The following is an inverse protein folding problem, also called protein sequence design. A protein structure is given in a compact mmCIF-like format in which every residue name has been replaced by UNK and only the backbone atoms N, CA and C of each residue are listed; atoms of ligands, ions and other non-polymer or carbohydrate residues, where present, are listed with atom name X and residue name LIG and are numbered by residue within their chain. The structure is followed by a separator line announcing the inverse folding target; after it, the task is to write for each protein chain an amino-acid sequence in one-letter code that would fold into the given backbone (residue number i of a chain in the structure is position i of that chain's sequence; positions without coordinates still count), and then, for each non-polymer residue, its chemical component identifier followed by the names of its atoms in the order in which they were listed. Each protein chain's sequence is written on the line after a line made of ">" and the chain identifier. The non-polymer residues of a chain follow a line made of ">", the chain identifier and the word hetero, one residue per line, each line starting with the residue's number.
data_IF_284751757674
#
_entry.id   IF_284751757674
#
_cell.length_a   1.000
_cell.length_b   1.000
_cell.length_c   1.000
_cell.angle_alpha   90.00
_cell.angle_beta   90.00
_cell.angle_gamma   90.00
#
_symmetry.space_group_name_H-M   'P 1'
#
loop_
_entity.id
_entity.type
_entity.pdbx_description
1 polymer ?
#
# COMPACT_ATOMS: atom_id res chain seq x y z
N UNK A 1 -40.90 0.06 38.94
CA UNK A 1 -39.62 -0.93 38.34
C UNK A 1 -39.46 -0.97 36.74
N UNK A 2 -40.37 -2.06 36.43
CA UNK A 2 -41.21 -2.26 35.28
C UNK A 2 -41.10 -1.60 34.05
N UNK A 3 -41.79 -0.45 34.08
CA UNK A 3 -41.71 0.54 33.47
C UNK A 3 -40.75 1.23 33.34
N UNK A 4 -39.10 1.41 33.62
CA UNK A 4 -37.76 2.20 33.53
C UNK A 4 -36.92 1.35 33.03
N UNK A 5 -37.41 -0.17 32.82
CA UNK A 5 -36.61 -1.57 32.56
C UNK A 5 -37.11 -1.69 31.15
N UNK A 6 -38.34 -1.32 30.94
CA UNK A 6 -39.01 -1.40 29.12
C UNK A 6 -38.41 -0.18 28.07
N UNK A 7 -38.45 1.11 29.41
CA UNK A 7 -37.89 2.51 28.47
C UNK A 7 -36.37 1.79 28.69
N UNK A 8 -35.22 1.68 29.03
CA UNK A 8 -34.08 1.28 28.59
C UNK A 8 -33.27 0.52 27.93
N UNK A 9 -34.50 -0.67 27.77
CA UNK A 9 -34.49 -1.95 26.49
C UNK A 9 -34.93 -0.96 25.42
N UNK A 10 -35.51 -0.39 25.58
CA UNK A 10 -36.24 0.46 23.97
C UNK A 10 -35.05 1.59 23.74
N UNK A 11 -34.72 1.91 24.30
CA UNK A 11 -32.72 2.98 24.13
C UNK A 11 -32.22 2.25 23.42
N UNK A 12 -32.19 0.70 24.39
CA UNK A 12 -30.82 0.40 23.98
C UNK A 12 -30.80 -0.12 22.54
N UNK A 13 -32.10 -0.94 22.31
CA UNK A 13 -32.63 -1.35 20.76
C UNK A 13 -32.30 -0.45 20.03
N UNK A 14 -32.83 0.61 20.05
CA UNK A 14 -33.01 1.98 19.37
C UNK A 14 -31.66 2.35 19.28
N UNK A 15 -30.60 2.43 19.70
CA UNK A 15 -29.12 3.26 19.89
C UNK A 15 -28.25 1.55 19.12
N UNK A 16 -28.72 0.58 18.76
CA UNK A 16 -28.15 -0.37 18.37
C UNK A 16 -28.76 -0.57 16.97
N UNK A 17 -30.17 -0.02 17.07
CA UNK A 17 -30.46 0.02 15.45
C UNK A 17 -29.52 0.80 14.88
N UNK A 18 -29.35 2.09 15.47
CA UNK A 18 -28.82 3.71 14.72
C UNK A 18 -27.31 3.22 14.18
N UNK A 19 -26.69 2.43 15.45
CA UNK A 19 -25.49 1.80 15.01
C UNK A 19 -25.20 1.02 14.10
N UNK A 20 -25.94 -0.13 13.98
CA UNK A 20 -26.24 -1.14 12.77
C UNK A 20 -26.92 -0.37 11.49
N UNK A 21 -27.18 0.47 11.41
CA UNK A 21 -27.62 1.66 10.33
C UNK A 21 -26.76 2.05 9.90
N UNK A 22 -26.03 2.72 10.71
CA UNK A 22 -24.96 3.89 9.78
C UNK A 22 -23.26 3.08 10.18
N UNK A 23 -22.82 2.47 11.13
CA UNK A 23 -21.98 1.84 11.47
C UNK A 23 -21.48 0.86 10.45
N UNK A 24 -21.98 -0.22 11.27
CA UNK A 24 -21.81 -1.67 11.01
C UNK A 24 -22.57 -1.99 9.85
N UNK A 25 -23.47 -2.14 9.19
CA UNK A 25 -23.72 -2.20 8.21
C UNK A 25 -23.17 -1.82 6.98
N UNK A 26 -22.14 -0.75 7.28
CA UNK A 26 -21.37 -0.13 5.84
C UNK A 26 -19.81 -0.91 6.31
N UNK A 27 -19.59 -1.54 7.49
CA UNK A 27 -18.41 -2.03 8.13
C UNK A 27 -18.34 -3.26 7.43
N UNK A 28 -19.36 -4.02 7.57
CA UNK A 28 -19.75 -5.38 7.35
C UNK A 28 -19.78 -5.88 5.54
N UNK A 29 -20.69 -5.13 4.94
CA UNK A 29 -20.84 -4.95 3.77
C UNK A 29 -20.49 -4.24 2.57
N UNK A 30 -19.55 -3.05 2.97
CA UNK A 30 -18.72 -2.61 1.69
C UNK A 30 -17.66 -2.56 2.35
N UNK A 31 -17.15 -2.67 3.37
CA UNK A 31 -15.97 -2.77 4.11
C UNK A 31 -15.17 -4.16 3.46
N UNK A 32 -15.88 -4.70 4.88
CA UNK A 32 -15.33 -6.13 5.17
C UNK A 32 -15.66 -6.75 4.09
N UNK A 33 -17.19 -6.46 3.13
CA UNK A 33 -17.40 -7.42 1.61
C UNK A 33 -18.09 -8.81 2.67
N UNK A 34 -18.65 -8.63 3.08
CA UNK A 34 -19.06 -10.13 3.60
C UNK A 34 -20.57 -10.13 2.46
N UNK A 35 -20.65 -11.53 1.97
CA UNK A 35 -21.65 -11.82 1.00
C UNK A 35 -21.62 -11.24 -0.46
N UNK A 36 -20.22 -10.34 -0.68
CA UNK A 36 -19.74 -10.16 -1.49
C UNK A 36 -20.02 -11.02 -2.88
N UNK A 37 -20.32 -11.17 -3.88
CA UNK A 37 -20.17 -11.65 -4.98
C UNK A 37 -18.85 -11.34 -5.91
N UNK A 38 -17.85 -12.27 -6.10
CA UNK A 38 -16.56 -11.39 -7.26
C UNK A 38 -17.30 -12.08 -8.35
N UNK A 39 -16.25 -11.22 -9.45
CA UNK A 39 -16.27 -12.25 -10.62
C UNK A 39 -15.03 -12.86 -10.85
N UNK A 40 -15.35 -13.68 -11.69
CA UNK A 40 -14.70 -14.45 -11.82
C UNK A 40 -13.08 -13.93 -13.15
N UNK A 41 -11.98 -14.11 -13.16
CA UNK A 41 -11.07 -13.67 -14.14
C UNK A 41 -11.36 -13.43 -15.78
N UNK A 42 -12.07 -15.01 -16.14
CA UNK A 42 -12.67 -14.89 -17.41
C UNK A 42 -13.73 -14.46 -18.15
N UNK A 43 -14.28 -13.68 -17.07
CA UNK A 43 -15.06 -12.45 -17.49
C UNK A 43 -15.02 -10.66 -18.20
N UNK A 44 -13.45 -11.12 -17.85
CA UNK A 44 -12.67 -10.11 -18.39
C UNK A 44 -11.89 -10.24 -19.83
N UNK A 45 -11.01 -9.20 -20.27
CA UNK A 45 -10.55 -9.93 -21.76
C UNK A 45 -9.44 -9.65 -20.96
N UNK A 46 -9.02 -10.41 -20.49
CA UNK A 46 -7.52 -10.47 -19.87
C UNK A 46 -6.89 -11.82 -20.05
N UNK A 47 -5.34 -11.16 -19.85
CA UNK A 47 -4.41 -12.73 -19.93
C UNK A 47 -3.39 -12.78 -18.86
N UNK A 48 -3.63 -13.89 -18.09
CA UNK A 48 -2.81 -13.72 -16.58
C UNK A 48 -2.31 -15.05 -16.54
N UNK A 49 -0.89 -14.53 -16.23
CA UNK A 49 0.12 -15.84 -15.55
C UNK A 49 0.27 -15.43 -13.99
N UNK A 50 1.05 -16.70 -13.32
CA UNK A 50 1.52 -16.35 -11.91
C UNK A 50 3.10 -16.45 -12.53
N UNK A 51 3.51 -15.75 -11.81
CA UNK A 51 5.46 -15.42 -12.08
C UNK A 51 5.73 -16.43 -10.54
N UNK A 52 6.34 -17.55 -10.56
CA UNK A 52 6.80 -18.07 -8.87
C UNK A 52 8.11 -18.48 -9.44
N UNK A 53 8.90 -17.63 -8.48
CA UNK A 53 10.15 -18.27 -8.25
C UNK A 53 10.57 -17.84 -6.39
N UNK A 54 11.40 -18.54 -5.93
CA UNK A 54 11.76 -18.29 -4.35
C UNK A 54 12.14 -16.73 -4.12
N UNK A 55 11.57 -16.11 -3.43
CA UNK A 55 12.10 -14.24 -3.42
C UNK A 55 10.42 -13.73 -3.93
N UNK A 56 10.71 -14.37 -4.96
CA UNK A 56 9.46 -13.28 -5.78
C UNK A 56 7.66 -13.42 -4.79
N UNK A 57 7.55 -13.61 -3.76
CA UNK A 57 6.43 -13.40 -3.07
C UNK A 57 6.47 -12.49 -2.13
N UNK A 58 5.09 -12.26 -1.19
CA UNK A 58 4.98 -11.61 -0.20
C UNK A 58 5.48 -10.22 -0.63
N UNK A 59 5.39 -9.42 -2.21
CA UNK A 59 5.56 -8.46 -2.65
C UNK A 59 4.40 -7.27 -2.75
N UNK A 60 4.27 -6.68 -1.17
CA UNK A 60 2.96 -5.60 -1.31
C UNK A 60 2.95 -4.99 -1.93
N UNK A 61 4.90 -3.94 -2.55
CA UNK A 61 4.40 -2.79 -3.39
C UNK A 61 5.54 -3.01 -4.90
N UNK A 62 5.61 -2.20 -5.57
CA UNK A 62 6.01 -2.67 -6.29
C UNK A 62 6.67 -0.94 -7.47
N UNK A 63 7.19 -0.61 -8.29
CA UNK A 63 7.44 0.75 -9.15
C UNK A 63 8.04 -0.05 -10.48
N UNK A 64 7.96 0.75 -11.48
CA UNK A 64 8.67 0.39 -12.34
C UNK A 64 9.48 1.93 -12.96
N UNK A 65 10.58 1.23 -13.39
CA UNK A 65 11.23 2.04 -13.88
C UNK A 65 11.38 2.40 -15.83
N UNK A 66 9.70 3.27 -16.26
CA UNK A 66 9.79 3.18 -17.42
C UNK A 66 10.00 3.32 -18.67
N UNK A 67 11.54 3.71 -18.61
CA UNK A 67 12.44 4.00 -19.44
C UNK A 67 13.55 2.46 -20.22
N UNK A 68 13.57 2.21 -18.68
CA UNK A 68 14.31 0.62 -19.07
C UNK A 68 13.23 -0.94 -18.96
N UNK A 69 12.37 -0.90 -18.30
CA UNK A 69 11.08 -1.99 -18.01
C UNK A 69 11.80 -2.21 -17.27
N UNK A 70 12.83 -2.26 -16.38
CA UNK A 70 12.97 -2.74 -14.98
C UNK A 70 11.76 -2.54 -14.36
N UNK A 71 10.81 -3.38 -13.43
CA UNK A 71 9.98 -3.70 -12.30
C UNK A 71 11.14 -3.59 -10.41
N UNK A 72 10.91 -2.81 -9.93
CA UNK A 72 11.61 -3.00 -8.58
C UNK A 72 10.05 -3.55 -7.48
N UNK A 73 10.32 -4.46 -7.00
CA UNK A 73 9.18 -4.85 -5.74
C UNK A 73 9.76 -4.97 -4.29
N UNK A 74 8.89 -4.96 -3.80
CA UNK A 74 9.19 -4.93 -2.33
C UNK A 74 8.94 -6.49 -1.35
N UNK A 75 9.76 -7.27 -1.73
CA UNK A 75 9.58 -8.55 -1.56
C UNK A 75 9.72 -9.48 -0.15
N UNK A 76 9.23 -10.12 0.36
CA UNK A 76 9.48 -10.56 1.59
C UNK A 76 9.38 -11.99 1.04
N UNK A 77 8.85 -12.88 2.39
CA UNK A 77 8.76 -14.39 2.83
C UNK A 77 7.27 -14.65 2.92
N UNK A 78 6.52 -15.27 2.30
CA UNK A 78 4.89 -15.35 2.34
C UNK A 78 4.92 -16.48 3.84
N UNK A 79 5.80 -17.20 4.12
CA UNK A 79 5.40 -18.08 5.36
C UNK A 79 5.38 -17.56 6.64
N UNK A 80 6.65 -16.61 6.49
CA UNK A 80 6.96 -15.22 7.36
C UNK A 80 6.11 -14.12 8.07
N UNK A 81 6.29 -13.47 6.63
CA UNK A 81 5.16 -12.19 6.42
C UNK A 81 4.02 -12.26 7.93
N UNK A 82 3.65 -13.26 7.45
CA UNK A 82 1.90 -12.81 8.83
C UNK A 82 2.81 -12.34 9.97
N UNK A 83 3.86 -13.20 10.59
CA UNK A 83 4.18 -13.20 12.26
C UNK A 83 4.40 -11.42 12.37
N UNK A 84 4.84 -10.50 11.25
CA UNK A 84 5.26 -9.20 11.40
C UNK A 84 4.78 -8.35 9.82
N UNK A 85 3.77 -7.75 10.74
CA UNK A 85 2.65 -6.77 9.94
C UNK A 85 2.13 -5.64 10.59
N UNK A 86 3.39 -4.40 10.84
CA UNK A 86 2.20 -3.78 12.20
C UNK A 86 1.20 -3.00 11.65
N UNK A 87 1.09 -2.92 10.39
CA UNK A 87 -0.41 -2.23 9.60
C UNK A 87 -1.55 -3.34 10.18
N UNK A 88 -1.22 -4.39 10.25
CA UNK A 88 -2.48 -5.13 10.71
C UNK A 88 -2.15 -5.54 12.45
N UNK A 89 -1.38 -5.49 13.08
CA UNK A 89 -1.19 -5.16 14.59
C UNK A 89 -0.40 -6.84 14.78
N UNK A 90 0.23 -7.36 14.04
CA UNK A 90 0.89 -8.75 13.95
C UNK A 90 2.51 -8.50 14.43
N UNK A 91 2.76 -8.30 15.53
CA UNK A 91 4.04 -8.00 16.35
C UNK A 91 4.57 -9.13 17.01
N UNK A 92 5.06 -10.81 16.30
CA UNK A 92 5.71 -11.38 16.42
C UNK A 92 7.25 -11.47 15.96
N UNK A 93 7.98 -10.46 16.75
CA UNK A 93 10.04 -10.09 16.74
C UNK A 93 10.26 -11.39 15.76
N UNK A 94 9.97 -12.69 17.28
CA UNK A 94 10.98 -13.79 16.68
C UNK A 94 10.50 -15.03 15.12
N UNK A 95 9.47 -14.37 14.78
CA UNK A 95 8.66 -15.20 13.47
C UNK A 95 9.08 -14.20 12.24
N UNK A 96 9.21 -13.01 12.32
CA UNK A 96 9.18 -12.18 11.44
C UNK A 96 10.35 -12.71 10.33
N UNK A 97 9.95 -12.05 8.77
CA UNK A 97 11.03 -12.38 7.96
C UNK A 97 12.21 -11.61 8.39
N UNK A 98 13.48 -12.62 7.61
CA UNK A 98 14.64 -12.28 7.69
C UNK A 98 15.34 -12.08 6.31
N UNK A 99 14.35 -12.15 5.54
CA UNK A 99 14.64 -12.09 4.02
C UNK A 99 14.20 -11.40 2.69
N UNK A 100 13.31 -9.93 3.41
CA UNK A 100 12.89 -9.25 2.63
C UNK A 100 13.98 -8.61 1.99
N UNK A 101 13.41 -8.28 0.95
CA UNK A 101 14.47 -7.30 -0.41
C UNK A 101 13.74 -7.02 -1.33
N UNK A 102 14.28 -5.94 -1.97
CA UNK A 102 13.89 -5.62 -3.35
C UNK A 102 14.49 -6.47 -4.44
N UNK A 103 13.43 -7.50 -4.98
CA UNK A 103 13.18 -7.69 -6.34
C UNK A 103 13.24 -6.84 -7.79
N UNK A 104 14.53 -6.99 -8.52
CA UNK A 104 14.01 -6.34 -9.91
C UNK A 104 13.81 -7.83 -10.74
N UNK A 105 12.52 -7.14 -11.75
CA UNK A 105 12.21 -7.87 -13.04
C UNK A 105 12.31 -7.04 -14.50
N UNK A 106 13.10 -7.73 -15.31
CA UNK A 106 13.20 -6.93 -16.33
C UNK A 106 11.88 -7.80 -17.53
N UNK A 107 10.97 -6.69 -17.39
CA UNK A 107 9.63 -6.71 -17.57
C UNK A 107 9.55 -6.86 -19.75
N UNK A 108 10.86 -6.90 -20.20
CA UNK A 108 11.08 -6.43 -21.66
C UNK A 108 11.31 -7.83 -22.36
N UNK A 109 12.24 -8.63 -21.54
CA UNK A 109 13.05 -9.39 -21.89
C UNK A 109 12.23 -10.86 -22.04
N UNK A 110 12.14 -11.37 -22.84
CA UNK A 110 11.33 -12.64 -23.75
C UNK A 110 11.90 -13.85 -23.07
N UNK A 111 13.46 -13.85 -22.13
CA UNK A 111 14.07 -14.72 -21.24
C UNK A 111 12.60 -15.47 -20.55
N UNK A 112 13.48 -16.83 -20.00
CA UNK A 112 12.73 -17.25 -19.11
C UNK A 112 12.65 -16.70 -17.39
N UNK A 113 11.58 -16.57 -16.80
CA UNK A 113 11.85 -15.64 -15.76
C UNK A 113 12.78 -15.86 -14.47
N UNK A 114 13.12 -17.13 -13.99
CA UNK A 114 14.64 -17.01 -13.67
C UNK A 114 15.83 -15.96 -14.15
N UNK A 115 15.57 -15.59 -15.29
CA UNK A 115 17.00 -14.83 -15.68
C UNK A 115 16.49 -13.49 -16.03
N UNK A 116 15.63 -13.13 -16.15
CA UNK A 116 14.82 -11.77 -15.50
C UNK A 116 15.08 -11.50 -14.31
N UNK A 117 14.70 -12.07 -13.44
CA UNK A 117 14.96 -11.68 -11.87
C UNK A 117 16.72 -11.36 -11.63
N UNK A 118 16.54 -10.21 -10.55
CA UNK A 118 17.70 -9.79 -9.58
C UNK A 118 17.25 -9.39 -8.70
N UNK A 119 18.29 -9.42 -7.51
CA UNK A 119 17.72 -9.24 -6.36
C UNK A 119 18.96 -8.12 -5.62
N UNK A 120 18.38 -7.06 -5.46
CA UNK A 120 19.73 -6.01 -4.77
C UNK A 120 20.20 -6.31 -3.50
N UNK A 121 21.25 -6.54 -3.51
CA UNK A 121 22.02 -6.64 -2.07
C UNK A 121 21.87 -4.90 -1.89
N UNK A 122 22.04 -4.95 0.04
CA UNK A 122 21.86 -4.12 0.61
C UNK A 122 23.41 -4.20 0.98
N UNK A 123 23.81 -2.70 0.82
CA UNK A 123 24.77 -2.17 1.15
C UNK A 123 25.06 -0.76 2.58
N UNK A 124 25.86 -0.57 3.33
CA UNK A 124 25.88 0.35 4.42
C UNK A 124 24.85 0.29 5.11
N UNK A 125 23.94 -0.75 5.52
CA UNK A 125 22.95 -1.35 6.07
C UNK A 125 23.03 -1.85 7.45
N UNK A 126 22.70 -1.26 8.65
CA UNK A 126 23.48 -2.20 10.20
C UNK A 126 22.13 -3.24 10.67
N UNK A 127 20.84 -2.99 9.38
CA UNK A 127 19.83 -3.24 9.74
C UNK A 127 19.39 -3.20 11.78
N UNK A 128 18.50 -4.18 12.25
CA UNK A 128 17.76 -3.78 13.47
C UNK A 128 19.07 -4.69 14.68
N UNK A 129 19.70 -3.90 15.33
CA UNK A 129 20.53 -4.52 16.37
C UNK A 129 21.93 -5.04 15.35
N UNK A 130 22.35 -4.74 14.26
CA UNK A 130 23.36 -5.04 13.53
C UNK A 130 22.94 -6.13 12.69
N UNK A 131 21.50 -6.96 12.53
CA UNK A 131 21.35 -7.85 11.85
C UNK A 131 21.50 -7.98 10.62
N UNK A 132 21.61 -6.60 9.80
CA UNK A 132 21.60 -5.97 8.55
C UNK A 132 20.25 -6.72 7.45
N UNK A 133 18.72 -6.71 8.27
CA UNK A 133 17.78 -7.49 7.53
C UNK A 133 16.92 -6.06 7.77
N UNK A 134 15.76 -5.92 6.34
CA UNK A 134 14.76 -4.88 6.52
C UNK A 134 13.60 -5.69 6.79
N UNK A 135 12.59 -4.61 7.09
CA UNK A 135 11.05 -5.44 7.28
C UNK A 135 10.24 -4.56 6.09
N UNK A 136 10.08 -4.70 5.11
CA UNK A 136 9.73 -4.22 3.89
C UNK A 136 8.04 -3.43 3.76
N UNK A 137 7.73 -2.45 3.34
CA UNK A 137 6.08 -2.31 3.42
C UNK A 137 6.41 -1.26 1.81
N UNK A 138 6.17 -0.25 1.96
CA UNK A 138 5.69 0.36 0.82
C UNK A 138 7.13 1.34 0.47
N UNK A 139 6.68 0.99 -0.80
CA UNK A 139 8.87 1.96 -1.31
C UNK A 139 7.69 2.69 -3.09
N UNK A 140 9.27 4.36 -2.48
CA UNK A 140 9.09 4.56 -4.22
C UNK A 140 10.30 5.29 -4.59
N UNK A 141 10.23 5.10 -6.03
CA UNK A 141 11.83 5.21 -6.32
C UNK A 141 11.89 6.79 -7.45
N UNK A 142 12.58 7.40 -7.62
CA UNK A 142 13.17 8.49 -8.68
C UNK A 142 14.26 8.34 -9.36
N UNK A 143 14.15 8.65 -10.74
CA UNK A 143 16.02 8.51 -10.98
C UNK A 143 16.04 10.57 -10.44
N UNK A 144 17.64 10.31 -9.71
CA UNK A 144 18.28 11.26 -9.12
C UNK A 144 18.97 12.19 -11.01
N UNK A 145 18.15 13.87 -10.60
CA UNK A 145 18.53 14.01 -12.00
C UNK A 145 20.50 14.88 -12.38
N UNK A 146 21.23 14.21 -10.85
CA UNK A 146 22.15 14.90 -11.27
C UNK A 146 23.05 13.84 -11.55
N UNK A 147 23.05 13.14 -10.95
CA UNK A 147 23.67 11.29 -11.49
C UNK A 147 23.41 10.73 -11.99
N UNK A 148 21.87 10.55 -12.34
CA UNK A 148 21.45 9.72 -13.40
C UNK A 148 20.92 8.23 -12.77
N UNK A 149 21.36 8.05 -11.28
CA UNK A 149 21.53 6.91 -10.30
C UNK A 149 19.80 6.64 -9.91
N UNK A 150 19.18 5.78 -9.38
CA UNK A 150 17.86 5.78 -8.91
C UNK A 150 17.76 5.66 -7.37
N UNK A 151 17.17 6.02 -6.75
CA UNK A 151 16.79 6.79 -5.13
C UNK A 151 15.65 5.80 -5.35
N UNK A 152 15.75 5.50 -4.09
CA UNK A 152 15.09 4.56 -3.59
C UNK A 152 14.42 5.04 -2.12
N UNK A 153 13.39 5.36 -2.11
CA UNK A 153 12.44 5.32 -0.41
C UNK A 153 11.53 3.95 0.11
N UNK A 154 12.06 3.47 0.99
CA UNK A 154 11.65 1.98 1.76
C UNK A 154 11.26 2.31 2.76
N UNK A 155 9.90 1.96 3.24
CA UNK A 155 9.24 1.94 4.34
C UNK A 155 10.00 0.56 5.13
N UNK A 156 10.28 0.64 6.42
CA UNK A 156 11.09 -0.78 6.97
C UNK A 156 10.26 -0.80 8.24
N UNK A 157 10.00 -1.60 8.72
CA UNK A 157 9.06 -1.58 9.88
C UNK A 157 9.81 -2.87 11.22
N UNK A 158 11.10 -1.52 11.74
CA UNK A 158 11.92 -2.90 12.47
C UNK A 158 11.41 -2.94 14.12
N UNK A 159 11.31 -4.29 14.25
CA UNK A 159 11.57 -4.13 16.15
C UNK A 159 11.99 -3.02 17.14
N UNK A 160 10.74 -2.72 17.58
CA UNK A 160 11.36 -1.37 18.44
C UNK A 160 12.66 -2.26 19.64
N UNK A 161 13.73 -1.59 20.23
CA UNK A 161 14.62 -2.07 20.65
C UNK A 161 15.10 -0.55 21.77
N UNK A 162 15.67 -1.20 23.12
CA UNK A 162 15.56 -0.26 23.73
C UNK A 162 17.02 0.65 23.43
N UNK A 163 16.88 1.96 23.63
CA UNK A 163 18.33 2.59 22.82
C UNK A 163 19.32 2.58 23.54
N UNK A 164 19.24 2.37 24.82
CA UNK A 164 20.81 2.46 25.94
C UNK A 164 21.31 1.10 25.56
N UNK A 165 20.32 -0.03 26.17
CA UNK A 165 21.07 -1.44 26.04
C UNK A 165 21.10 -2.19 24.70
N UNK A 166 20.03 -1.91 23.56
CA UNK A 166 19.85 -2.77 22.48
C UNK A 166 18.95 -3.69 22.79
N UNK A 167 18.51 -3.82 23.82
CA UNK A 167 17.47 -4.74 24.11
C UNK A 167 15.72 -4.63 23.59
N UNK A 168 15.63 -5.97 22.91
CA UNK A 168 14.11 -6.23 22.42
C UNK A 168 13.36 -5.27 23.57
N UNK A 169 12.13 -4.55 22.64
CA UNK A 169 11.05 -4.12 23.68
C UNK A 169 9.52 -4.72 22.86
N UNK A 170 8.88 -4.59 23.85
CA UNK A 170 7.39 -5.11 24.05
C UNK A 170 6.89 -4.81 22.66
N UNK A 171 6.84 -5.14 21.06
CA UNK A 171 5.55 -4.41 20.38
C UNK A 171 4.57 -4.12 20.72
N UNK A 172 3.96 -4.43 21.38
CA UNK A 172 2.38 -4.86 21.61
C UNK A 172 2.24 -3.89 22.63
N UNK A 173 3.01 -3.15 23.49
CA UNK A 173 3.01 -2.31 24.20
C UNK A 173 3.27 -0.89 23.99
N UNK A 174 4.20 -0.59 22.62
CA UNK A 174 4.91 0.20 22.18
C UNK A 174 4.74 0.69 20.59
N UNK A 175 4.85 -0.42 19.74
CA UNK A 175 4.46 -0.68 18.23
C UNK A 175 6.07 -0.57 17.76
N UNK A 176 5.85 -0.97 16.51
CA UNK A 176 7.35 -0.91 15.47
C UNK A 176 7.94 0.47 15.97
N UNK A 177 9.58 0.41 15.81
CA UNK A 177 10.17 1.33 15.39
C UNK A 177 10.20 1.55 13.53
N UNK A 178 9.27 1.71 13.51
CA UNK A 178 8.95 2.16 11.88
C UNK A 178 9.51 3.36 11.19
N UNK A 179 10.88 3.34 10.04
CA UNK A 179 11.63 4.08 9.58
C UNK A 179 11.44 4.35 8.31
N UNK A 180 11.73 5.18 7.44
CA UNK A 180 11.79 5.33 6.14
C UNK A 180 13.14 5.38 5.33
N UNK A 181 13.67 4.47 4.68
CA UNK A 181 15.14 4.11 4.58
C UNK A 181 15.23 5.13 2.89
N UNK A 182 16.44 5.87 3.21
CA UNK A 182 16.74 6.42 1.55
C UNK A 182 17.91 5.24 1.45
N UNK A 183 17.80 5.06 -0.05
CA UNK A 183 18.87 3.80 -0.65
C UNK A 183 19.31 4.72 -2.27
N UNK A 184 20.57 4.22 -2.74
CA UNK A 184 20.79 4.68 -3.68
C UNK A 184 20.72 3.33 -4.77
N UNK A 185 20.57 3.31 -5.88
CA UNK A 185 20.58 1.94 -6.45
C UNK A 185 21.75 1.89 -7.83
N UNK A 186 22.71 1.17 -7.56
CA UNK A 186 23.53 0.55 -8.59
C UNK A 186 23.56 -0.65 -9.65
N UNK A 187 23.21 -0.38 -10.74
CA UNK A 187 22.53 -1.65 -11.67
C UNK A 187 24.28 -2.14 -12.06
N UNK A 188 24.99 -1.36 -12.79
CA UNK A 188 25.86 -1.19 -13.76
C UNK A 188 27.19 -2.16 -13.11
N UNK A 189 27.09 -2.85 -11.90
CA UNK A 189 28.28 -4.34 -11.84
C UNK A 189 27.31 -5.26 -11.69
N UNK A 190 27.81 -6.23 -12.20
CA UNK A 190 27.00 -7.80 -12.43
C UNK A 190 26.56 -7.48 -11.14
N UNK A 191 26.58 -7.32 -10.22
CA UNK A 191 25.80 -7.70 -8.74
C UNK A 191 24.84 -6.45 -8.05
N UNK A 192 23.75 -6.09 -8.60
CA UNK A 192 22.89 -5.00 -8.56
C UNK A 192 23.24 -4.90 -6.93
N UNK A 193 23.31 -3.28 -6.73
CA UNK A 193 22.91 -3.05 -5.04
C UNK A 193 22.02 -2.14 -5.02
N UNK A 194 21.70 -2.00 -3.48
CA UNK A 194 20.92 -1.37 -3.26
C UNK A 194 22.53 -0.22 -1.70
N UNK A 195 22.40 0.55 -1.72
CA UNK A 195 23.41 1.52 -0.55
C UNK A 195 22.82 2.17 0.02
N UNK A 196 22.34 2.28 0.99
CA UNK A 196 21.91 2.57 2.39
C UNK A 196 23.13 4.31 2.72
N UNK A 197 21.88 5.65 2.37
CA UNK A 197 21.99 6.68 2.81
C UNK A 197 21.70 7.40 3.48
N UNK A 198 20.60 7.16 4.06
CA UNK A 198 19.82 8.05 4.83
C UNK A 198 18.95 7.07 6.07
N UNK A 199 18.98 7.02 7.19
CA UNK A 199 17.94 6.59 7.68
C UNK A 199 16.75 8.22 8.06
N UNK A 200 15.31 7.94 7.93
CA UNK A 200 14.62 9.05 8.27
C UNK A 200 13.65 8.64 9.71
N UNK A 201 13.77 8.83 10.70
CA UNK A 201 13.40 8.39 12.14
C UNK A 201 12.86 9.69 13.04
N UNK A 202 11.45 9.84 12.92
CA UNK A 202 11.32 11.08 13.30
C UNK A 202 9.20 10.77 14.29
N UNK A 203 9.11 11.63 14.99
CA UNK A 203 8.00 11.04 15.87
C UNK A 203 6.74 10.86 14.91
N UNK A 204 6.65 11.81 13.82
CA UNK A 204 5.61 11.85 12.57
C UNK A 204 5.79 10.97 11.91
N UNK A 205 6.30 9.92 11.72
CA UNK A 205 6.94 8.76 10.91
C UNK A 205 6.62 7.74 12.20
N UNK A 206 5.30 7.43 12.32
CA UNK A 206 4.65 6.88 13.28
C UNK A 206 4.08 5.53 12.91
N UNK A 207 3.37 5.61 12.10
CA UNK A 207 2.68 4.29 11.47
C UNK A 207 2.49 3.70 9.49
N UNK A 208 3.94 4.52 9.24
CA UNK A 208 4.05 4.86 7.97
C UNK A 208 3.60 3.72 7.17
N UNK A 209 2.46 4.23 5.97
CA UNK A 209 2.28 3.00 5.06
C UNK A 209 3.09 2.69 3.56
N UNK A 210 2.34 4.07 2.72
CA UNK A 210 2.95 4.27 1.69
C UNK A 210 4.41 5.41 1.76
N UNK A 211 4.99 5.79 0.56
CA UNK A 211 5.77 7.34 0.45
C UNK A 211 5.57 7.40 -1.28
N UNK A 212 5.46 8.82 -1.20
CA UNK A 212 5.57 9.60 -2.22
C UNK A 212 6.72 10.60 -2.44
N UNK A 213 7.40 10.54 -3.25
CA UNK A 213 8.59 11.33 -3.95
C UNK A 213 7.97 12.54 -4.53
N UNK A 214 7.78 14.06 -3.76
CA UNK A 214 7.20 14.99 -4.32
C UNK A 214 8.01 16.63 -4.82
N UNK A 215 9.53 16.30 -4.29
CA UNK A 215 10.46 16.95 -4.94
C UNK A 215 11.94 16.55 -5.27
N UNK A 216 13.25 16.91 -5.37
CA UNK A 216 14.46 16.59 -5.57
C UNK A 216 14.82 16.00 -3.75
N UNK A 217 14.56 16.40 -3.10
CA UNK A 217 15.11 16.03 -1.57
C UNK A 217 14.03 15.95 -0.83
N UNK A 218 12.86 15.82 -1.40
CA UNK A 218 10.99 16.03 -0.01
C UNK A 218 10.17 14.42 -0.65
N UNK A 219 9.51 13.77 0.53
CA UNK A 219 8.22 12.78 -0.09
C UNK A 219 7.15 13.71 0.59
N UNK A 220 6.62 12.54 0.96
CA UNK A 220 5.11 12.58 1.10
C UNK A 220 5.07 11.17 1.59
N UNK A 221 4.13 10.81 2.96
CA UNK A 221 4.21 9.53 3.53
C UNK A 221 2.47 9.21 4.30
N UNK A 222 1.65 7.90 4.02
CA UNK A 222 0.76 8.11 4.86
C UNK A 222 1.03 7.35 6.03
N UNK A 223 0.81 8.19 7.07
CA UNK A 223 0.30 6.78 8.41
C UNK A 223 -1.25 6.57 8.63
N UNK A 224 -0.91 5.05 8.48
CA UNK A 224 -2.12 4.15 8.47
C UNK A 224 -3.23 4.48 9.58
N UNK A 225 -2.97 4.99 11.08
CA UNK A 225 -3.32 5.28 11.80
C UNK A 225 -2.64 6.16 12.89
N UNK A 226 -3.39 6.70 14.22
CA UNK A 226 -3.44 7.87 14.91
C UNK A 226 -2.40 7.29 16.15
N UNK A 227 -2.35 5.30 16.23
CA UNK A 227 -1.70 5.11 17.35
C UNK A 227 -0.97 3.83 16.90
N UNK A 228 0.56 3.18 16.93
CA UNK A 228 0.85 2.13 16.57
C UNK A 228 0.54 0.74 17.35
N UNK A 229 -0.73 0.89 18.22
CA UNK A 229 -1.05 -0.43 19.14
C UNK A 229 -2.19 0.28 20.25
N UNK A 230 -2.69 -0.94 20.99
CA UNK A 230 -3.97 -0.65 21.57
C UNK A 230 -5.35 -0.13 21.29
N UNK A 231 -5.98 0.21 21.65
CA UNK A 231 -7.64 0.29 21.79
C UNK A 231 -7.61 1.66 20.92
N UNK A 232 -7.02 2.60 20.87
CA UNK A 232 -6.99 3.45 20.19
C UNK A 232 -7.03 3.50 18.95
N UNK A 233 -5.71 2.47 18.28
CA UNK A 233 -5.28 2.13 17.33
C UNK A 233 -6.80 1.14 16.32
N UNK A 234 -7.31 0.16 17.28
CA UNK A 234 -8.96 -0.11 16.98
C UNK A 234 -9.60 0.85 16.73
N UNK A 235 -9.96 1.95 17.27
CA UNK A 235 -11.05 2.89 17.09
C UNK A 235 -11.06 3.57 15.76
N UNK A 236 -9.61 4.02 15.77
CA UNK A 236 -9.13 4.99 14.61
C UNK A 236 -10.43 4.53 12.89
N UNK A 237 -10.16 2.97 12.83
CA UNK A 237 -11.29 2.52 11.52
C UNK A 237 -12.36 3.22 11.47
N UNK A 238 -13.10 3.89 12.87
CA UNK A 238 -13.70 4.43 12.74
C UNK A 238 -14.33 6.14 12.94
N UNK A 239 -13.16 6.27 13.32
CA UNK A 239 -12.73 8.09 13.61
C UNK A 239 -11.78 8.61 13.03
N UNK A 240 -11.33 8.15 11.64
CA UNK A 240 -11.11 8.32 10.40
C UNK A 240 -9.47 9.49 11.10
N UNK A 241 -8.60 8.70 11.64
CA UNK A 241 -7.34 9.41 12.36
C UNK A 241 -6.32 9.33 11.84
N UNK A 242 -6.05 8.55 10.19
CA UNK A 242 -4.87 8.67 10.02
C UNK A 242 -4.39 10.04 9.73
N UNK A 243 -2.68 9.93 9.09
CA UNK A 243 -2.43 11.24 9.13
C UNK A 243 -1.12 11.15 7.29
N UNK A 244 -1.42 12.33 6.91
CA UNK A 244 -0.37 12.09 5.53
C UNK A 244 1.16 12.95 6.37
N UNK A 245 2.05 12.23 6.36
CA UNK A 245 3.66 13.37 6.54
C UNK A 245 3.94 14.34 5.47
N UNK A 246 4.63 15.55 5.60
CA UNK A 246 5.98 15.13 4.39
C UNK A 246 7.32 15.86 5.28
N UNK A 247 8.32 15.43 4.38
CA UNK A 247 9.56 14.83 4.92
C UNK A 247 10.47 15.40 3.97
N UNK A 248 11.61 16.31 4.48
CA UNK A 248 12.63 16.51 3.77
C UNK A 248 13.99 16.23 4.21
N UNK A 249 15.16 16.57 3.64
CA UNK A 249 16.60 16.26 4.55
C UNK A 249 16.58 16.95 5.84
N UNK A 250 15.73 17.95 6.43
CA UNK A 250 16.07 18.84 7.67
C UNK A 250 14.36 18.29 8.50
N UNK A 251 13.96 18.16 8.02
CA UNK A 251 12.37 18.63 8.21
C UNK A 251 11.36 17.78 8.20
N UNK A 252 10.05 16.59 9.04
CA UNK A 252 9.24 16.25 9.28
C UNK A 252 8.11 16.52 9.73
N UNK A 253 6.96 17.07 9.31
CA UNK A 253 6.26 17.11 9.55
C UNK A 253 4.59 16.83 9.33
N UNK A 254 3.70 16.52 10.12
CA UNK A 254 2.31 16.76 9.67
C UNK A 254 1.71 17.35 8.70
N UNK A 255 1.67 16.79 7.12
CA UNK A 255 1.21 17.99 6.30
C UNK A 255 -0.46 17.80 6.12
N UNK A 256 -1.38 16.86 7.03
CA UNK A 256 -2.61 16.53 7.04
C UNK A 256 -2.94 15.70 7.61
N UNK A 257 -3.86 15.88 8.49
CA UNK A 257 -4.76 14.83 9.47
C UNK A 257 -6.14 14.73 10.12
N UNK A 258 -6.73 14.99 8.96
CA UNK A 258 -7.85 15.13 9.15
C UNK A 258 -8.94 14.02 8.06
N UNK A 259 -9.67 12.90 8.98
CA UNK A 259 -10.87 12.74 7.94
C UNK A 259 -9.78 11.26 6.70
N UNK A 260 -8.95 11.19 7.34
CA UNK A 260 -8.26 9.37 6.55
C UNK A 260 -8.57 8.40 7.66
N UNK A 261 -9.61 7.31 7.16
CA UNK A 261 -9.51 6.54 7.50
C UNK A 261 -9.10 4.85 6.85
N UNK A 262 -7.85 4.66 7.61
CA UNK A 262 -6.76 4.06 7.01
C UNK A 262 -6.33 4.44 5.73
N UNK A 263 -5.12 5.67 5.67
CA UNK A 263 -5.02 6.09 4.69
C UNK A 263 -3.65 4.93 4.62
N UNK A 264 -3.92 4.42 3.31
CA UNK A 264 -2.87 3.08 2.62
C UNK A 264 -1.63 3.97 1.71
N UNK A 265 -1.56 3.68 0.56
CA UNK A 265 -0.54 3.71 -0.59
C UNK A 265 -1.09 4.31 -1.60
N UNK A 266 -0.61 5.93 -1.12
CA UNK A 266 -0.50 7.25 -1.64
C UNK A 266 0.68 7.60 -2.69
N UNK A 267 -0.08 8.30 -4.15
CA UNK A 267 0.83 8.59 -4.83
C UNK A 267 0.64 10.12 -5.59
N UNK A 268 2.02 10.46 -5.54
CA UNK A 268 2.16 11.91 -6.24
C UNK A 268 1.98 11.58 -7.96
N UNK A 269 0.60 12.31 -8.53
CA UNK A 269 -0.10 11.82 -9.73
C UNK A 269 1.30 12.95 -10.56
N UNK A 270 1.17 12.20 -12.19
CA UNK A 270 1.64 13.29 -13.28
C UNK A 270 1.09 14.81 -13.39
N UNK A 271 -0.09 14.81 -12.76
CA UNK A 271 -0.72 16.35 -12.77
C UNK A 271 -0.26 16.78 -11.07
N UNK A 272 1.26 16.53 -10.71
CA UNK A 272 1.45 17.22 -9.38
C UNK A 272 0.05 16.93 -8.00
N UNK A 273 -0.76 16.47 -8.32
CA UNK A 273 -1.51 16.16 -7.01
C UNK A 273 -1.22 14.59 -6.22
N UNK A 274 -1.52 15.05 -5.11
CA UNK A 274 -1.13 13.82 -4.10
C UNK A 274 -2.54 12.97 -4.00
N UNK A 275 -2.43 12.07 -4.29
CA UNK A 275 -3.88 10.83 -4.16
C UNK A 275 -3.67 10.00 -2.71
N UNK A 276 -4.66 9.92 -1.97
CA UNK A 276 -4.45 9.15 -1.09
C UNK A 276 -5.93 8.51 -0.66
N UNK A 277 -5.52 6.79 -0.58
CA UNK A 277 -6.74 5.83 -0.88
C UNK A 277 -6.92 5.67 0.53
N UNK A 278 -8.16 5.29 0.80
CA UNK A 278 -8.39 4.49 1.82
C UNK A 278 -8.76 3.34 1.87
N UNK A 279 -8.03 2.53 2.81
CA UNK A 279 -8.40 0.36 2.97
C UNK A 279 -9.58 -0.17 3.44
N UNK A 280 -10.42 0.83 3.67
CA UNK A 280 -11.97 0.97 4.66
C UNK A 280 -12.92 1.60 3.70
N UNK A 281 -13.20 2.57 3.25
CA UNK A 281 -14.33 3.07 2.56
C UNK A 281 -13.92 3.12 0.64
N UNK A 282 -12.79 3.02 0.25
CA UNK A 282 -12.70 2.94 -1.04
C UNK A 282 -12.92 4.60 -1.44
N UNK A 283 -12.80 5.21 -0.73
CA UNK A 283 -12.83 6.70 -0.77
C UNK A 283 -11.16 7.24 -1.22
N UNK A 284 -10.87 7.91 -2.32
CA UNK A 284 -9.91 8.37 -2.87
C UNK A 284 -9.75 10.11 -2.71
N UNK A 285 -8.84 10.81 -1.41
CA UNK A 285 -8.64 12.16 -1.48
C UNK A 285 -7.89 12.81 -2.10
N UNK A 286 -7.64 13.78 -2.46
CA UNK A 286 -7.36 14.09 -3.81
C UNK A 286 -6.34 15.83 -2.81
N UNK A 287 -4.95 16.14 -2.91
CA UNK A 287 -4.91 17.02 -2.41
C UNK A 287 -3.56 18.37 -3.13
N UNK A 288 -3.38 19.48 -3.34
CA UNK A 288 -2.63 19.95 -3.61
C UNK A 288 -1.41 20.19 -2.34
N UNK A 289 0.02 20.09 -2.67
CA UNK A 289 0.77 20.33 -1.68
C UNK A 289 1.39 22.36 -1.91
N UNK A 290 0.77 22.76 -0.87
CA UNK A 290 0.77 24.29 -0.62
C UNK A 290 2.87 25.03 -0.49
N UNK A 291 2.36 26.06 -0.49
CA UNK A 291 3.98 26.56 -0.69
C UNK A 291 4.80 26.54 0.92
N UNK A 292 4.01 26.45 1.64
CA UNK A 292 4.16 25.83 3.37
C UNK A 292 4.32 24.54 3.66
N UNK A 293 4.49 23.48 2.17
CA UNK A 293 4.38 21.78 2.69
C UNK A 293 3.24 21.49 3.21
N UNK A 294 2.27 21.91 3.53
CA UNK A 294 1.19 21.72 3.84
C UNK A 294 0.15 20.82 2.75
N UNK A 295 -0.90 19.85 2.94
CA UNK A 295 -1.48 19.74 2.35
C UNK A 295 -2.85 20.04 2.36
N UNK A 296 -3.61 20.79 0.98
CA UNK A 296 -4.57 20.96 0.98
C UNK A 296 -5.74 19.94 0.30
N UNK A 297 -6.81 19.70 0.95
CA UNK A 297 -7.97 18.68 -0.09
C UNK A 297 -8.31 19.51 -1.60
N UNK A 298 -8.34 19.25 -2.44
CA UNK A 298 -8.70 19.95 -3.57
C UNK A 298 -10.19 18.77 -3.97
N UNK A 299 -10.18 17.69 -4.05
CA UNK A 299 -11.38 17.14 -4.38
C UNK A 299 -11.31 15.58 -3.62
N UNK A 300 -12.56 15.00 -3.62
CA UNK A 300 -12.65 13.03 -3.43
C UNK A 300 -13.17 12.84 -4.34
N UNK A 301 -13.00 11.36 -4.63
CA UNK A 301 -13.81 10.46 -5.75
C UNK A 301 -14.01 8.77 -4.87
N UNK A 302 -14.93 8.02 -4.94
CA UNK A 302 -15.30 7.07 -4.96
C UNK A 302 -14.79 5.85 -5.46
N UNK A 303 -13.98 4.94 -5.12
CA UNK A 303 -13.70 3.57 -6.28
C UNK A 303 -14.36 2.45 -5.09
N UNK A 304 -15.81 1.60 -5.87
CA UNK A 304 -16.54 0.30 -4.91
C UNK A 304 -15.86 -0.10 -4.27
N UNK A 305 -14.74 -0.28 -3.80
CA UNK A 305 -14.02 -1.67 -3.13
C UNK A 305 -12.88 -1.04 -1.97
N UNK A 306 -12.77 -1.11 -0.79
CA UNK A 306 -11.54 -0.86 -0.05
C UNK A 306 -10.28 -0.79 -0.75
N UNK A 307 -9.36 0.14 -0.99
CA UNK A 307 -8.08 0.43 -1.69
C UNK A 307 -6.80 0.01 -0.95
N UNK A 308 -6.15 -0.80 -1.28
CA UNK A 308 -4.62 -0.88 -0.91
C UNK A 308 -3.84 0.36 -1.36
N UNK A 309 -2.90 -0.25 -1.96
CA UNK A 309 -1.98 0.71 -3.04
C UNK A 309 -2.82 1.14 -4.44
N UNK A 310 -2.39 2.92 -4.67
CA UNK A 310 -2.59 3.16 -5.80
C UNK A 310 -1.42 3.10 -6.85
N UNK A 311 -1.16 3.37 -7.83
CA UNK A 311 0.06 3.67 -8.91
C UNK A 311 -0.29 4.51 -9.92
N UNK A 312 1.07 4.87 -10.55
CA UNK A 312 0.17 5.99 -11.49
C UNK A 312 1.42 5.48 -12.61
N UNK A 313 0.90 4.60 -13.94
CA UNK A 313 1.48 4.99 -15.34
C UNK A 313 2.28 6.08 -16.03
N UNK A 314 2.77 6.00 -17.32
CA UNK A 314 3.36 7.00 -18.12
C UNK A 314 2.47 8.19 -17.98
N UNK A 315 1.03 7.54 -18.51
CA UNK A 315 0.33 8.17 -18.82
C UNK A 315 -0.73 8.82 -18.21
N UNK A 316 -0.47 8.93 -16.88
CA UNK A 316 -0.94 9.70 -15.41
C UNK A 316 -1.92 8.66 -15.80
N UNK A 317 -2.58 7.61 -15.96
CA UNK A 317 -3.70 6.87 -15.50
C UNK A 317 -3.37 6.10 -14.31
N UNK A 318 -4.35 5.96 -13.16
CA UNK A 318 -4.00 5.49 -11.78
C UNK A 318 -4.73 4.30 -11.85
N UNK A 319 -3.79 3.52 -11.16
CA UNK A 319 -4.45 2.00 -11.13
C UNK A 319 -4.64 1.69 -9.36
N UNK A 320 -5.90 1.76 -8.88
CA UNK A 320 -5.93 1.30 -7.51
C UNK A 320 -6.26 -0.76 -7.11
N UNK A 321 -5.16 -1.43 -6.85
CA UNK A 321 -5.35 -2.44 -5.87
C UNK A 321 -6.22 -2.55 -4.78
N UNK A 322 -7.64 -3.47 -5.28
CA UNK A 322 -8.86 -3.38 -4.37
C UNK A 322 -9.17 -4.61 -3.94
N UNK A 323 -9.83 -4.93 -2.47
CA UNK A 323 -9.97 -5.70 -1.93
C UNK A 323 -12.08 -6.08 -2.14
N UNK A 324 -12.53 -7.11 -2.85
CA UNK A 324 -13.55 -7.69 -2.87
C UNK A 324 -14.27 -7.96 -1.88
N UNK A 325 -13.23 -8.84 -0.73
CA UNK A 325 -13.93 -9.16 -0.03
C UNK A 325 -12.55 -8.99 0.83
N UNK A 326 -12.21 -7.68 1.82
CA UNK A 326 -11.52 -7.50 2.92
C UNK A 326 -11.51 -8.56 4.25
N UNK A 327 -12.37 -9.34 4.57
CA UNK A 327 -12.30 -10.36 5.42
C UNK A 327 -11.92 -11.34 5.44
N UNK A 328 -11.82 -11.74 3.94
CA UNK A 328 -10.65 -12.99 3.24
C UNK A 328 -9.34 -12.64 3.19
N UNK A 329 -8.56 -11.34 2.87
CA UNK A 329 -7.37 -10.93 3.27
C UNK A 329 -6.88 -10.79 4.21
N UNK A 330 -7.79 -10.43 5.21
CA UNK A 330 -7.54 -10.56 6.98
C UNK A 330 -7.36 -12.38 7.18
N UNK A 331 -7.90 -13.18 6.96
CA UNK A 331 -7.61 -14.68 7.04
C UNK A 331 -6.68 -14.91 6.57
N UNK A 332 -6.32 -14.36 4.82
CA UNK A 332 -4.91 -14.99 4.36
C UNK A 332 -3.69 -14.58 5.63
N UNK A 333 -3.76 -13.40 6.21
CA UNK A 333 -2.62 -12.97 6.96
C UNK A 333 -2.40 -14.51 8.72
N UNK A 334 -3.69 -15.30 8.07
CA UNK A 334 -3.49 -16.30 9.17
C UNK A 334 -3.44 -17.77 8.17
N UNK A 335 -3.38 -18.40 7.12
CA UNK A 335 -3.16 -19.22 6.63
C UNK A 335 -3.25 -18.66 4.61
N UNK A 336 -1.65 -18.23 4.51
CA UNK A 336 -1.78 -17.52 3.05
C UNK A 336 -1.29 -18.71 1.79
N UNK A 337 -1.40 -20.06 2.08
CA UNK A 337 -0.94 -20.94 1.81
C UNK A 337 -2.18 -21.86 1.22
N UNK A 338 -3.53 -21.38 1.91
CA UNK A 338 -4.99 -22.16 1.82
C UNK A 338 -5.93 -21.17 2.07
N UNK A 339 -5.93 -20.01 1.85
CA UNK A 339 -6.93 -18.75 1.94
C UNK A 339 -6.31 -17.72 0.55
N UNK A 340 -7.05 -18.24 -0.61
CA UNK A 340 -7.00 -16.96 -2.05
C UNK A 340 -8.00 -16.10 -1.84
N UNK A 341 -7.50 -14.69 -1.40
CA UNK A 341 -8.69 -13.46 -1.20
C UNK A 341 -8.72 -13.27 -2.48
N UNK A 342 -9.92 -12.88 -3.31
CA UNK A 342 -9.91 -11.76 -3.82
C UNK A 342 -9.52 -10.45 -4.33
N UNK A 343 -9.53 -10.14 -5.83
CA UNK A 343 -8.49 -8.89 -5.92
C UNK A 343 -9.23 -7.98 -7.02
N UNK A 344 -9.49 -6.90 -7.04
CA UNK A 344 -10.06 -6.37 -8.47
C UNK A 344 -9.13 -5.23 -8.57
N UNK A 345 -8.88 -4.41 -9.82
CA UNK A 345 -8.16 -3.81 -10.24
C UNK A 345 -9.32 -3.04 -10.96
N UNK A 346 -9.26 -1.11 -10.01
CA UNK A 346 -9.92 -0.09 -11.09
C UNK A 346 -8.58 0.65 -11.85
N UNK A 347 -8.98 0.82 -12.94
CA UNK A 347 -8.18 1.99 -13.61
C UNK A 347 -9.07 3.49 -13.37
N UNK A 348 -8.39 4.31 -13.01
CA UNK A 348 -9.45 5.52 -12.67
C UNK A 348 -8.28 6.78 -13.85
N UNK A 349 -8.87 8.05 -14.68
CA UNK A 349 -8.47 8.82 -15.44
C UNK A 349 -9.42 9.97 -15.04
N UNK A 350 -8.20 10.94 -15.00
CA UNK A 350 -9.22 12.70 -14.98
C UNK A 350 -9.52 12.98 -16.08
N UNK A 351 -10.81 13.56 -16.29
CA UNK A 351 -11.42 13.79 -17.46
C UNK A 351 -10.92 15.64 -17.41
N UNK A 352 -10.16 16.14 -18.32
CA UNK A 352 -9.47 17.20 -19.00
C UNK A 352 -10.28 17.82 -19.83
N UNK A 353 -11.32 17.58 -20.55
CA UNK A 353 -11.70 18.29 -21.96
C UNK A 353 -13.29 18.08 -21.76
N UNK A 354 -14.04 18.59 -20.85
CA UNK A 354 -15.20 18.68 -20.46
C UNK A 354 -16.09 19.68 -19.60
N UNK A 355 -16.96 20.38 -19.69
CA UNK A 355 -17.57 21.18 -19.45
C UNK A 355 -17.88 21.19 -17.66
N UNK A 356 -17.78 22.56 -16.92
CA UNK A 356 -18.08 22.26 -15.84
C UNK A 356 -19.64 21.61 -15.58
N UNK A 357 -20.33 21.90 -16.52
CA UNK A 357 -20.99 21.17 -16.04
C UNK A 357 -21.65 19.56 -16.10
N UNK A 358 -20.59 18.70 -17.38
CA UNK A 358 -20.93 17.93 -17.32
C UNK A 358 -20.05 17.44 -16.20
N UNK A 359 -18.74 17.86 -15.70
CA UNK A 359 -18.08 17.63 -14.72
C UNK A 359 -18.84 17.42 -13.75
N UNK A 360 -20.19 18.54 -13.69
CA UNK A 360 -20.99 18.06 -12.04
C UNK A 360 -21.91 16.58 -11.94
N UNK A 361 -21.95 16.50 -13.65
CA UNK A 361 -22.95 15.43 -13.62
C UNK A 361 -22.11 14.28 -13.96
N UNK A 362 -21.34 13.90 -14.82
CA UNK A 362 -20.01 12.52 -14.89
C UNK A 362 -19.29 12.62 -13.66
N UNK A 363 -19.00 13.31 -13.30
CA UNK A 363 -17.49 13.67 -11.83
C UNK A 363 -15.82 14.10 -12.59
N UNK A 364 -15.59 14.05 -11.94
CA UNK A 364 -13.47 14.83 -12.32
C UNK A 364 -13.19 13.18 -12.84
N UNK A 365 -13.30 12.16 -12.57
CA UNK A 365 -12.50 10.90 -12.26
C UNK A 365 -13.24 9.77 -13.14
N UNK A 366 -13.51 9.35 -13.90
CA UNK A 366 -13.60 7.82 -14.80
C UNK A 366 -12.98 6.84 -13.32
N UNK A 367 -13.93 6.29 -12.95
CA UNK A 367 -13.61 4.87 -12.41
C UNK A 367 -13.83 3.52 -12.42
N UNK A 368 -13.09 2.73 -13.48
CA UNK A 368 -13.73 1.79 -14.50
C UNK A 368 -12.49 -0.03 -13.82
N UNK A 369 -13.87 -0.83 -13.57
CA UNK A 369 -13.14 -2.26 -13.08
C UNK A 369 -12.54 -2.78 -14.46
N UNK A 370 -10.90 -2.61 -14.80
CA UNK A 370 -10.74 -3.23 -15.63
C UNK A 370 -10.18 -4.86 -15.24
N UNK A 371 -10.48 -5.08 -14.10
CA UNK A 371 -10.61 -6.96 -13.52
C UNK A 371 -10.61 -6.87 -12.40
N UNK A 372 -11.09 -8.10 -12.11
CA UNK A 372 -11.82 -8.88 -10.86
C UNK A 372 -11.53 -10.49 -11.06
N UNK A 373 -11.02 -10.49 -9.51
CA UNK A 373 -10.71 -12.46 -9.89
C UNK A 373 -11.34 -12.75 -8.26
N UNK A 374 -11.32 -13.80 -8.41
CA UNK A 374 -12.21 -14.63 -7.25
C UNK A 374 -11.22 -15.09 -6.04
N UNK A 375 -9.76 -14.65 -6.44
CA UNK A 375 -8.65 -15.46 -5.84
C UNK A 375 -7.84 -16.64 -6.82
N UNK A 376 -8.69 -17.10 -7.45
CA UNK A 376 -8.30 -18.31 -8.74
C UNK A 376 -6.95 -18.08 -9.09
N UNK A 377 -6.47 -16.69 -9.59
CA UNK A 377 -5.30 -16.29 -10.46
C UNK A 377 -4.63 -15.04 -9.78
N UNK A 378 -5.12 -14.04 -9.27
CA UNK A 378 -4.83 -12.31 -8.61
C UNK A 378 -4.27 -13.33 -7.25
N UNK A 379 -3.11 -12.34 -7.02
CA UNK A 379 -2.69 -13.14 -5.73
C UNK A 379 -3.01 -12.26 -4.52
N UNK A 380 -4.39 -11.61 -4.32
CA UNK A 380 -4.74 -10.83 -3.13
C UNK A 380 -4.19 -9.28 -3.21
N UNK A 381 -4.44 -9.13 -4.12
CA UNK A 381 -3.88 -7.82 -4.89
C UNK A 381 -3.41 -6.37 -3.58
N UNK A 382 -2.16 -6.24 -3.20
CA UNK A 382 -2.13 -5.20 -2.77
C UNK A 382 -1.89 -4.02 -3.74
N UNK A 383 -0.97 -4.05 -4.71
CA UNK A 383 -0.25 -3.21 -5.85
C UNK A 383 -0.70 -4.18 -7.38
N UNK A 384 -1.05 -3.10 -8.05
CA UNK A 384 -1.20 -3.49 -9.30
C UNK A 384 -0.65 -2.20 -10.19
N UNK A 385 0.35 -2.16 -10.80
CA UNK A 385 1.44 -1.28 -11.78
C UNK A 385 0.83 -1.96 -13.55
N UNK A 386 0.45 -0.56 -14.16
CA UNK A 386 0.23 -0.74 -15.73
C UNK A 386 1.72 -0.27 -16.50
N UNK A 387 2.21 -1.38 -16.44
CA UNK A 387 3.31 -0.89 -18.00
C UNK A 387 2.38 -0.95 -18.60
N UNK A 388 2.34 0.85 -19.60
CA UNK A 388 1.62 1.24 -20.10
C UNK A 388 2.58 0.70 -21.72
N UNK A 389 3.66 0.88 -21.90
CA UNK A 389 4.62 0.52 -23.04
C UNK A 389 4.20 -0.96 -23.54
N UNK A 390 4.65 -2.19 -22.42
CA UNK A 390 4.39 -3.14 -22.95
C UNK A 390 2.84 -3.83 -22.47
N UNK A 391 1.90 -2.85 -22.09
CA UNK A 391 0.44 -3.14 -22.38
C UNK A 391 -0.41 -4.34 -21.00
N UNK A 392 0.94 -4.38 -19.93
CA UNK A 392 1.05 -5.01 -19.16
C UNK A 392 0.53 -4.54 -17.62
N UNK A 393 -0.19 -5.43 -16.59
CA UNK A 393 -0.28 -5.35 -15.51
C UNK A 393 0.41 -5.80 -14.51
N UNK A 394 1.31 -5.91 -13.94
CA UNK A 394 1.81 -6.44 -12.72
C UNK A 394 1.34 -6.62 -11.29
N UNK A 395 0.72 -7.32 -10.71
CA UNK A 395 0.24 -7.38 -9.05
C UNK A 395 0.70 -8.06 -8.42
N UNK A 396 0.97 -7.40 -7.24
CA UNK A 396 1.69 -8.14 -6.09
C UNK A 396 0.66 -8.04 -4.84
N UNK A 397 1.01 -8.95 -3.84
CA UNK A 397 -0.14 -9.02 -2.33
C UNK A 397 0.83 -9.67 -1.17
N UNK A 398 0.64 -9.04 -0.20
CA UNK A 398 1.32 -9.00 1.08
C UNK A 398 1.57 -10.20 1.78
N UNK A 399 0.84 -11.19 1.03
CA UNK A 399 1.03 -12.79 1.42
C UNK A 399 1.04 -14.01 0.62
N UNK A 400 1.31 -13.24 -0.63
CA UNK A 400 0.90 -14.30 -1.69
C UNK A 400 2.16 -14.68 -2.34
N UNK A 401 2.31 -16.29 -2.05
CA UNK A 401 3.37 -17.25 -2.75
C UNK A 401 3.58 -16.59 -4.31
N UNK A 402 3.12 -15.64 -5.01
CA UNK A 402 3.52 -15.54 -6.43
C UNK A 402 3.08 -13.82 -6.68
N UNK A 403 3.59 -13.29 -7.62
CA UNK A 403 3.30 -12.28 -8.50
C UNK A 403 2.25 -12.66 -9.82
N UNK A 404 1.41 -11.50 -9.88
CA UNK A 404 0.58 -12.02 -11.58
C UNK A 404 1.25 -10.90 -12.53
N UNK A 405 1.27 -11.20 -13.60
CA UNK A 405 1.25 -10.43 -14.53
C UNK A 405 -0.03 -10.81 -15.59
N UNK A 406 -0.80 -9.85 -16.05
CA UNK A 406 -1.43 -9.68 -17.03
C UNK A 406 -1.66 -9.00 -18.71
N UNK A 407 -1.98 -9.84 -19.29
CA UNK A 407 -2.22 -8.76 -20.25
C UNK A 407 -3.43 -8.23 -20.84
N UNK A 408 -3.58 -6.90 -21.06
CA UNK A 408 -5.03 -6.41 -21.26
C UNK A 408 -5.18 -6.98 -22.88
N UNK A 409 -6.41 -7.70 -23.17
CA UNK A 409 -6.71 -7.49 -24.67
C UNK A 409 -7.19 -6.51 -24.95
N UNK A 410 -6.73 -6.20 -26.48
CA UNK A 410 -7.18 -4.95 -27.44
C UNK A 410 -8.73 -5.04 -27.40
N UNK A 411 -9.49 -4.07 -27.37
CA UNK A 411 -10.70 -3.75 -27.97
C UNK A 411 -10.85 -3.96 -29.53
#
# INVERSE_FOLDING_TARGET
>A
MQNRLSTVAIVIVALIAVLYQFVFKSLLFDSLGYGRRTTNISAFNVKCQKLQDPGLEACEDMWLHEPSGLLYLACSDSQHRPSWVPSLVHFNVSGRPMSDHIAVLDTRSDKPLKSRLQWLRVENFSGNNGDGTLNLHGIDLREDTASGRLQLLAINHRPPLDPTTGAELDPKSIGANSTIELFEIEMDSGKPAMKHIKTYADKVIDTPNRVAWVGEDAFVFSNDASSKTGIRRAFDVFLGCGSVGYCNDHDCHKAYEKGFIFPNGLVHGRDGLIYVPSSVTGEVQVFSITPKQHLKQVDSFQVPYPIDNLSVDRNGDIYAATFPNLHKLLKSAEDPFKVNPASAVFKIRKVTETSEAEIRREGRYLVEKIMEDDGSVLPGSTTALHDAEGGRIYLGGTFSPFVTVCELGQD
#
